data_IF_436028379638
#
_entry.id   IF_436028379638
#
_cell.length_a   1.000
_cell.length_b   1.000
_cell.length_c   1.000
_cell.angle_alpha   90.00
_cell.angle_beta   90.00
_cell.angle_gamma   90.00
#
_symmetry.space_group_name_H-M   'P 1'
#
loop_
_entity.id
_entity.type
_entity.pdbx_description
1 polymer ?
#
# COMPACT_ATOMS: atom_id res chain seq x y z
N UNK A 1 1.50 -7.48 -17.22
CA UNK A 1 2.99 -7.75 -16.26
C UNK A 1 3.19 -7.84 -15.51
N UNK A 2 3.08 -8.81 -14.63
CA UNK A 2 3.36 -9.89 -13.34
C UNK A 2 4.51 -9.82 -12.27
N UNK A 3 5.10 -8.65 -12.91
CA UNK A 3 6.22 -8.57 -12.29
C UNK A 3 6.58 -8.42 -10.38
N UNK A 4 5.43 -7.98 -10.05
CA UNK A 4 5.20 -8.22 -8.61
C UNK A 4 5.65 -9.11 -7.67
N UNK A 5 4.71 -10.62 -7.90
CA UNK A 5 4.80 -11.74 -7.63
C UNK A 5 5.70 -12.83 -8.31
N UNK A 6 6.77 -12.44 -8.87
CA UNK A 6 7.71 -12.99 -9.26
C UNK A 6 8.57 -14.25 -8.51
N UNK A 7 7.83 -15.46 -8.52
CA UNK A 7 8.52 -16.35 -7.32
C UNK A 7 9.82 -16.42 -7.48
N UNK A 8 10.58 -16.91 -9.00
CA UNK A 8 12.08 -16.95 -9.39
C UNK A 8 12.50 -15.73 -8.36
N UNK A 9 12.21 -14.39 -9.14
CA UNK A 9 13.09 -13.39 -8.31
C UNK A 9 13.30 -13.40 -7.10
N UNK A 10 11.49 -13.69 -5.75
CA UNK A 10 11.65 -13.78 -4.39
C UNK A 10 12.79 -14.34 -3.94
N UNK A 11 12.83 -15.98 -4.31
CA UNK A 11 13.78 -17.08 -3.42
C UNK A 11 14.83 -16.80 -4.26
N UNK A 12 15.29 -15.92 -5.42
CA UNK A 12 16.76 -15.88 -5.47
C UNK A 12 17.60 -14.34 -4.57
N UNK A 13 16.38 -13.87 -3.71
CA UNK A 13 16.94 -13.06 -2.92
C UNK A 13 16.55 -13.35 -1.07
N UNK A 14 16.68 -14.16 -1.28
CA UNK A 14 15.69 -14.85 -0.28
C UNK A 14 14.56 -14.00 0.63
N UNK A 15 13.68 -13.62 0.17
CA UNK A 15 12.50 -12.28 0.35
C UNK A 15 11.52 -13.15 1.25
N UNK A 16 11.50 -12.80 2.35
CA UNK A 16 10.34 -13.77 3.42
C UNK A 16 9.03 -13.04 2.68
N UNK A 17 8.86 -12.16 1.96
CA UNK A 17 7.74 -11.91 1.37
C UNK A 17 8.02 -10.35 0.57
N UNK A 18 6.70 -9.82 -0.03
CA UNK A 18 6.20 -8.19 -0.34
C UNK A 18 6.01 -7.39 0.18
N UNK A 19 6.19 -6.00 0.58
CA UNK A 19 6.18 -5.27 1.45
C UNK A 19 5.26 -3.66 -0.29
N UNK A 20 4.50 -3.08 0.17
CA UNK A 20 4.30 -2.00 -1.09
C UNK A 20 3.52 -1.35 -0.46
N UNK A 21 3.61 -0.04 -0.64
CA UNK A 21 2.59 1.10 -0.41
C UNK A 21 1.38 1.50 -1.53
N UNK A 22 0.30 1.28 -0.93
CA UNK A 22 -1.15 1.81 -1.62
C UNK A 22 -1.80 3.34 -0.95
N UNK A 23 -1.27 4.04 -1.69
CA UNK A 23 -1.97 5.79 -1.76
C UNK A 23 -3.15 5.68 -2.77
N UNK A 24 -3.32 4.83 -3.39
CA UNK A 24 -5.04 4.93 -4.28
C UNK A 24 -5.57 3.89 -3.71
N UNK A 25 -7.23 4.36 -3.68
CA UNK A 25 -8.35 3.45 -3.20
C UNK A 25 -8.06 1.87 -4.29
N UNK A 26 -7.79 2.13 -5.19
CA UNK A 26 -7.84 0.92 -6.65
C UNK A 26 -6.77 0.12 -6.09
N UNK A 27 -5.86 0.78 -5.81
CA UNK A 27 -4.18 -0.18 -5.37
C UNK A 27 -4.57 -1.37 -4.10
N UNK A 28 -5.41 -0.02 -2.86
CA UNK A 28 -5.58 -1.02 -1.71
C UNK A 28 -6.91 -1.90 -2.02
N UNK A 29 -7.50 -2.00 -2.93
CA UNK A 29 -8.41 -2.95 -3.07
C UNK A 29 -8.12 -4.02 -4.16
N UNK A 30 -6.73 -3.63 -4.97
CA UNK A 30 -6.43 -4.25 -6.22
C UNK A 30 -5.06 -5.68 -5.11
N UNK A 31 -4.48 -5.07 -4.22
CA UNK A 31 -3.36 -5.37 -3.14
C UNK A 31 -4.09 -6.63 -2.02
N UNK A 32 -5.44 -5.99 -1.13
CA UNK A 32 -6.27 -6.25 -0.80
C UNK A 32 -6.92 -7.96 -1.01
N UNK A 33 -7.52 -7.89 -2.59
CA UNK A 33 -7.76 -9.35 -3.17
C UNK A 33 -6.51 -9.70 -3.70
N UNK A 34 -5.23 -9.15 -3.56
CA UNK A 34 -3.89 -10.18 -3.62
C UNK A 34 -3.61 -10.79 -2.71
N UNK A 35 -4.40 -10.65 -1.52
CA UNK A 35 -3.63 -11.25 -0.10
C UNK A 35 -2.72 -10.61 0.73
N UNK A 36 -2.88 -9.40 0.13
CA UNK A 36 -1.64 -8.34 1.27
C UNK A 36 -2.77 -7.81 2.23
N UNK A 37 -1.90 -7.74 3.44
CA UNK A 37 -2.52 -7.66 5.03
C UNK A 37 -1.83 -5.98 5.14
N UNK A 38 -2.83 -4.81 5.25
CA UNK A 38 -2.19 -3.98 5.99
C UNK A 38 -1.64 -4.03 7.75
N UNK A 39 -0.01 -3.49 7.45
CA UNK A 39 0.55 -3.51 8.31
C UNK A 39 0.80 -2.04 8.91
N UNK A 40 0.58 -1.03 8.70
CA UNK A 40 0.27 0.38 8.67
C UNK A 40 -0.42 1.36 8.05
N UNK A 41 -1.31 2.03 8.66
CA UNK A 41 -1.81 2.79 7.82
C UNK A 41 -1.73 4.73 8.28
N UNK A 42 -1.38 5.75 7.28
CA UNK A 42 -1.53 7.13 7.67
C UNK A 42 -2.58 7.91 7.06
N UNK A 43 -3.70 8.26 7.79
CA UNK A 43 -5.06 9.06 7.70
C UNK A 43 -3.93 10.56 6.79
N UNK A 44 -5.18 10.66 5.51
CA UNK A 44 -4.63 11.31 4.96
C UNK A 44 -4.58 13.03 5.65
N UNK A 45 -5.84 12.49 6.52
CA UNK A 45 -6.48 14.16 7.11
C UNK A 45 -5.49 14.31 8.33
N UNK A 46 -4.85 13.57 8.91
CA UNK A 46 -3.45 13.63 10.00
C UNK A 46 -2.32 14.69 9.39
N UNK A 47 -2.44 15.10 7.74
CA UNK A 47 -1.26 15.42 6.97
C UNK A 47 -2.21 17.08 7.11
N UNK A 48 -1.55 17.83 7.88
CA UNK A 48 -2.13 18.89 7.86
C UNK A 48 -1.00 20.36 7.14
N UNK A 49 -1.42 21.43 6.60
CA UNK A 49 -0.56 22.70 6.05
C UNK A 49 -0.56 23.36 7.56
N UNK A 50 0.14 24.46 7.13
CA UNK A 50 0.75 25.43 8.75
C UNK A 50 -0.73 26.09 9.21
N UNK A 51 -1.66 26.13 8.25
CA UNK A 51 -2.89 26.61 8.73
C UNK A 51 -4.12 25.58 8.85
N UNK A 52 -3.93 24.48 9.12
CA UNK A 52 -4.55 23.19 10.04
C UNK A 52 -5.53 22.89 8.71
N UNK A 53 -4.98 23.23 7.46
CA UNK A 53 -5.93 22.68 6.26
C UNK A 53 -5.64 20.98 5.82
N UNK A 54 -6.19 20.10 5.53
CA UNK A 54 -5.61 18.75 4.96
C UNK A 54 -4.94 19.19 3.73
N UNK A 55 -3.69 18.54 3.73
CA UNK A 55 -2.77 18.67 2.47
C UNK A 55 -2.99 17.66 1.03
N UNK A 56 -3.84 16.81 1.61
CA UNK A 56 -3.89 16.07 0.30
C UNK A 56 -5.48 15.56 0.48
N UNK A 57 -6.55 15.51 -0.57
CA UNK A 57 -7.38 15.65 -0.26
C UNK A 57 -7.76 14.75 -1.79
N UNK A 58 -8.06 13.32 -1.87
CA UNK A 58 -8.57 12.67 -3.71
C UNK A 58 -10.05 12.73 -3.31
N UNK A 59 -10.56 12.80 -4.76
CA UNK A 59 -11.71 13.22 -5.46
C UNK A 59 -12.15 11.75 -5.53
N UNK A 60 -11.50 10.32 -5.57
CA UNK A 60 -11.83 9.02 -5.48
C UNK A 60 -12.52 8.46 -3.92
N UNK A 61 -12.62 9.40 -3.05
CA UNK A 61 -12.39 8.72 -1.62
C UNK A 61 -11.29 8.61 -0.77
N UNK A 62 -10.10 8.07 -1.32
CA UNK A 62 -8.94 7.89 -0.82
C UNK A 62 -8.88 8.37 0.54
N UNK A 63 -8.72 8.13 1.46
CA UNK A 63 -8.97 9.00 2.87
C UNK A 63 -7.17 8.43 3.67
N UNK A 64 -6.75 7.67 3.43
CA UNK A 64 -5.36 6.70 3.82
C UNK A 64 -4.27 6.47 2.46
N UNK A 65 -3.01 6.11 2.97
CA UNK A 65 -1.88 5.63 2.38
C UNK A 65 -1.62 4.30 3.65
N UNK A 66 -1.96 2.82 2.82
CA UNK A 66 -1.29 1.78 3.56
C UNK A 66 -0.02 1.11 3.20
N UNK A 67 0.72 1.06 4.04
CA UNK A 67 1.82 -0.03 4.14
C UNK A 67 1.15 -1.34 4.14
N UNK A 68 1.59 -2.10 3.01
CA UNK A 68 1.13 -3.70 3.11
C UNK A 68 1.98 -4.61 2.74
N UNK A 69 1.88 -6.14 3.37
CA UNK A 69 2.85 -6.94 3.69
C UNK A 69 1.99 -8.47 2.79
N UNK A 70 2.67 -8.62 2.26
CA UNK A 70 2.27 -10.20 1.98
C UNK A 70 3.64 -11.44 2.38
N UNK A 71 3.28 -11.92 3.10
CA UNK A 71 4.16 -13.17 2.98
C UNK A 71 4.37 -14.00 1.88
N UNK A 72 5.47 -14.30 1.66
CA UNK A 72 5.87 -15.78 0.65
C UNK A 72 6.28 -16.66 1.20
N UNK A 73 5.44 -17.89 1.17
CA UNK A 73 5.52 -19.45 1.21
C UNK A 73 6.10 -20.19 0.36
#
# INVERSE_FOLDING_TARGET
MNWTENQELLKSVEASGIVAEASSLANQILLSKRGYETVAATLLASRLDSNGNQILVCEDGTDRVNLVFKEFK
#
